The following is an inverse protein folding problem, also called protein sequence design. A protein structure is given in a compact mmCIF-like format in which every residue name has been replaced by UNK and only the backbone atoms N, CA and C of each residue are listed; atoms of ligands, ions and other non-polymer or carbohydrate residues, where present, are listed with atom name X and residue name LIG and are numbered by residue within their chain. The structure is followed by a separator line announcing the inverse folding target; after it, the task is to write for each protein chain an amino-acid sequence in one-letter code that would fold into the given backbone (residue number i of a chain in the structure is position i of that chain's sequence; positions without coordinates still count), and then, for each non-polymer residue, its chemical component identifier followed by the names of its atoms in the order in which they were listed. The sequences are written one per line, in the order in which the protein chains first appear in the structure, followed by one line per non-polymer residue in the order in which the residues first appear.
data_IF_386855045998
#
_entry.id   IF_386855045998
#
_cell.length_a   1.000
_cell.length_b   1.000
_cell.length_c   1.000
_cell.angle_alpha   90.00
_cell.angle_beta   90.00
_cell.angle_gamma   90.00
#
_symmetry.space_group_name_H-M   'P 1'
#
loop_
_entity.id
_entity.type
_entity.pdbx_description
1 polymer ?
#
# COMPACT_ATOMS: atom_id res chain seq x y z
N UNK A 1 4.55 7.83 7.66
CA UNK A 1 4.78 8.37 6.27
C UNK A 1 3.67 9.32 6.34
N UNK A 2 3.99 10.79 6.06
CA UNK A 2 3.34 11.62 5.65
C UNK A 2 3.17 11.66 4.37
N UNK A 3 1.82 11.65 4.04
CA UNK A 3 1.06 11.19 2.66
C UNK A 3 1.45 12.62 1.95
N UNK A 4 1.61 13.77 2.08
CA UNK A 4 1.39 14.87 1.41
C UNK A 4 3.18 15.26 0.77
N UNK A 5 3.93 14.48 1.37
CA UNK A 5 5.87 14.34 1.00
C UNK A 5 5.98 13.68 0.44
N UNK A 6 4.89 12.41 -0.06
CA UNK A 6 5.26 10.63 -1.21
C UNK A 6 5.87 11.30 -2.22
N UNK A 7 5.22 12.16 -3.16
CA UNK A 7 5.89 12.66 -4.46
C UNK A 7 7.37 13.12 -4.40
N UNK A 8 7.02 14.38 -3.50
CA UNK A 8 8.33 15.01 -3.06
C UNK A 8 9.36 13.52 -3.26
N UNK A 9 9.42 12.80 -2.19
CA UNK A 9 10.42 11.33 -1.78
C UNK A 9 10.77 10.77 -3.09
N UNK A 10 9.42 10.21 -3.84
CA UNK A 10 9.60 9.52 -5.29
C UNK A 10 10.23 10.43 -5.79
N UNK A 11 9.97 11.83 -5.94
CA UNK A 11 10.77 12.70 -7.26
C UNK A 11 12.29 12.24 -6.43
N UNK A 12 12.97 12.84 -5.32
CA UNK A 12 13.76 11.93 -4.67
C UNK A 12 15.01 11.05 -5.08
N UNK A 13 14.16 9.91 -4.73
CA UNK A 13 14.36 8.39 -4.71
C UNK A 13 14.66 8.26 -6.19
N UNK A 14 13.69 8.85 -7.63
CA UNK A 14 14.23 8.98 -8.98
C UNK A 14 15.43 9.39 -9.25
N UNK A 15 15.60 11.15 -8.59
CA UNK A 15 16.45 11.54 -8.75
C UNK A 15 18.19 10.94 -8.27
N UNK A 16 18.11 10.18 -7.51
CA UNK A 16 19.31 9.22 -7.07
C UNK A 16 19.30 8.05 -7.72
N UNK A 17 18.29 7.85 -7.91
CA UNK A 17 18.58 6.71 -9.30
C UNK A 17 19.02 6.99 -10.39
N UNK A 18 19.24 8.11 -10.48
CA UNK A 18 19.79 8.74 -11.89
C UNK A 18 21.16 8.83 -11.93
N UNK A 19 21.59 9.27 -10.45
CA UNK A 19 22.85 10.18 -10.20
C UNK A 19 23.73 9.55 -9.93
N UNK A 20 23.52 8.60 -8.88
CA UNK A 20 24.19 7.28 -8.03
C UNK A 20 24.70 6.22 -9.01
N UNK A 21 25.69 6.19 -9.27
CA UNK A 21 26.61 5.16 -10.18
C UNK A 21 26.02 3.64 -9.42
N UNK A 22 26.23 2.89 -10.65
CA UNK A 22 26.37 1.55 -10.49
C UNK A 22 27.17 0.96 -9.47
N UNK A 23 27.19 0.62 -8.78
CA UNK A 23 28.27 -0.32 -7.52
C UNK A 23 27.94 -1.87 -8.36
N UNK A 24 29.51 -2.14 -8.27
CA UNK A 24 29.64 -4.01 -8.83
C UNK A 24 30.39 -4.43 -7.37
N UNK A 25 29.66 -5.21 -6.71
CA UNK A 25 30.18 -6.48 -5.31
C UNK A 25 30.21 -7.80 -6.23
N UNK A 26 31.46 -8.66 -6.33
CA UNK A 26 31.08 -10.15 -6.07
C UNK A 26 30.10 -10.29 -7.90
N UNK A 27 30.93 -9.48 -8.86
CA UNK A 27 30.01 -9.96 -10.21
C UNK A 27 28.49 -9.10 -10.37
N UNK A 28 27.85 -8.95 -8.89
CA UNK A 28 26.38 -8.43 -9.27
C UNK A 28 26.64 -6.83 -9.05
N UNK A 29 26.01 -6.49 -10.22
CA UNK A 29 25.30 -5.21 -10.03
C UNK A 29 24.26 -4.63 -8.96
N UNK A 30 24.73 -3.73 -8.24
CA UNK A 30 24.23 -2.73 -7.22
C UNK A 30 23.71 -1.64 -7.78
N UNK A 31 22.32 -1.30 -7.61
CA UNK A 31 22.04 0.35 -8.24
C UNK A 31 20.92 0.60 -7.22
N UNK A 32 21.42 1.62 -6.91
CA UNK A 32 19.99 2.47 -6.04
C UNK A 32 18.50 1.81 -6.20
N UNK A 33 17.99 1.63 -7.63
CA UNK A 33 17.07 0.97 -7.60
C UNK A 33 16.36 -0.29 -7.33
N UNK A 34 17.63 -1.18 -7.24
CA UNK A 34 17.53 -2.71 -6.41
C UNK A 34 17.81 -2.58 -5.00
N UNK A 35 18.22 -1.54 -4.05
CA UNK A 35 18.30 -1.15 -2.85
C UNK A 35 17.02 -0.81 -2.60
N UNK A 36 16.28 0.38 -2.89
CA UNK A 36 15.15 0.86 -2.73
C UNK A 36 14.18 -0.16 -2.72
N UNK A 37 14.01 -1.14 -3.52
CA UNK A 37 12.69 -2.10 -4.24
C UNK A 37 13.32 -3.17 -2.90
N UNK A 38 14.69 -3.64 -2.51
CA UNK A 38 14.69 -4.76 -1.42
C UNK A 38 14.07 -4.16 -0.26
N UNK A 39 14.42 -2.89 0.24
CA UNK A 39 14.30 -2.22 1.55
C UNK A 39 12.41 -1.86 1.29
N UNK A 40 11.41 -1.63 0.19
CA UNK A 40 10.10 -1.76 -0.06
C UNK A 40 9.87 -2.81 0.26
N UNK A 41 10.31 -3.85 0.01
CA UNK A 41 9.60 -5.05 0.33
C UNK A 41 10.04 -5.65 1.48
N UNK A 42 11.62 -5.33 2.40
CA UNK A 42 11.40 -5.53 3.76
C UNK A 42 10.25 -4.87 4.90
N UNK A 43 10.19 -3.59 4.30
CA UNK A 43 9.01 -3.08 4.82
C UNK A 43 7.48 -3.23 4.79
N UNK A 44 7.21 -3.53 4.01
CA UNK A 44 5.88 -4.29 3.17
C UNK A 44 5.63 -5.98 3.89
N UNK A 45 6.79 -6.87 4.28
CA UNK A 45 6.51 -7.49 4.61
C UNK A 45 6.59 -7.46 6.18
N UNK A 46 7.41 -6.56 6.83
CA UNK A 46 7.31 -5.97 8.21
C UNK A 46 5.59 -5.91 8.58
N UNK A 47 5.16 -5.07 7.72
CA UNK A 47 4.01 -4.56 8.33
C UNK A 47 3.06 -5.96 8.38
N UNK A 48 3.39 -6.71 6.91
CA UNK A 48 2.19 -7.77 7.42
C UNK A 48 2.61 -8.60 8.75
N UNK A 49 3.64 -8.92 9.00
CA UNK A 49 4.00 -9.88 10.48
C UNK A 49 3.35 -8.92 11.49
N UNK A 50 3.63 -7.80 11.52
CA UNK A 50 2.98 -6.99 12.77
C UNK A 50 1.48 -7.19 12.24
N UNK A 51 0.65 -7.55 11.80
CA UNK A 51 -0.99 -7.19 11.26
C UNK A 51 -1.38 -8.95 11.81
N UNK A 52 -0.33 -9.79 11.38
CA UNK A 52 -0.25 -11.00 11.66
C UNK A 52 -0.18 -11.36 13.06
N UNK A 53 1.03 -11.15 13.73
CA UNK A 53 1.26 -11.00 14.89
C UNK A 53 -0.07 -9.96 16.28
N UNK A 54 -0.48 -9.00 15.87
CA UNK A 54 -1.55 -8.96 16.65
C UNK A 54 -3.11 -9.08 16.41
N UNK A 55 -2.80 -9.91 14.80
CA UNK A 55 -4.44 -11.24 14.97
C UNK A 55 -4.10 -12.47 15.93
N UNK A 56 -2.73 -13.36 15.67
CA UNK A 56 -2.32 -14.20 16.70
C UNK A 56 -2.77 -13.85 18.25
N UNK A 57 -2.40 -12.77 18.07
CA UNK A 57 -2.34 -12.48 19.92
C UNK A 57 -4.15 -12.42 20.62
N UNK A 58 -4.50 -12.57 19.18
CA UNK A 58 -6.63 -12.84 19.66
C UNK A 58 -6.59 -14.61 19.27
N UNK A 59 -5.62 -15.08 19.33
CA UNK A 59 -5.98 -16.77 19.56
C UNK A 59 -5.24 -17.27 21.17
N UNK A 60 -3.82 -16.78 21.22
CA UNK A 60 -3.19 -17.07 22.29
C UNK A 60 -3.99 -16.38 23.74
N UNK A 61 -4.83 -16.75 24.13
CA UNK A 61 -5.00 -16.56 25.49
C UNK A 61 -3.55 -16.49 26.79
N UNK A 62 -3.10 -15.27 27.37
CA UNK A 62 -2.14 -15.47 28.08
C UNK A 62 -1.08 -14.64 28.68
N UNK A 63 -0.96 -13.59 27.67
CA UNK A 63 0.33 -12.64 28.13
C UNK A 63 0.19 -11.44 27.42
N UNK A 64 0.39 -10.70 28.12
CA UNK A 64 -0.13 -8.84 28.05
C UNK A 64 -1.60 -8.77 27.86
N UNK A 65 -2.96 -8.26 29.09
CA UNK A 65 -3.82 -7.24 29.36
C UNK A 65 -3.80 -5.52 28.64
N UNK A 66 -3.23 -6.06 26.99
CA UNK A 66 -3.51 -4.97 26.45
C UNK A 66 -5.02 -4.08 26.46
N UNK A 67 -5.06 -2.69 27.02
CA UNK A 67 -6.84 -2.34 27.37
C UNK A 67 -7.26 -3.06 25.41
N UNK A 68 -8.63 -2.89 25.52
CA UNK A 68 -8.99 -2.76 24.34
C UNK A 68 -8.51 -1.87 23.59
N UNK A 69 -8.30 -0.71 24.06
CA UNK A 69 -8.26 0.91 23.57
C UNK A 69 -6.51 0.73 22.95
N UNK A 70 -5.73 0.19 24.16
CA UNK A 70 -4.04 -0.02 23.02
C UNK A 70 -4.25 -1.21 22.18
N UNK A 71 -5.06 -1.70 22.12
CA UNK A 71 -5.34 -2.82 20.86
C UNK A 71 -4.96 -1.73 19.62
N UNK A 72 -6.74 -1.85 19.77
CA UNK A 72 -7.39 -0.33 18.64
C UNK A 72 -6.09 0.48 18.24
N UNK A 73 -5.68 1.21 19.07
CA UNK A 73 -4.43 2.55 18.84
C UNK A 73 -3.61 1.77 18.02
N UNK A 74 -2.90 -0.04 18.39
CA UNK A 74 -2.15 -0.45 17.24
C UNK A 74 -2.41 -0.83 16.18
N UNK A 75 -3.54 -1.30 15.94
CA UNK A 75 -3.89 -1.58 14.82
C UNK A 75 -4.37 -0.46 13.89
N UNK A 76 -4.88 0.59 13.94
CA UNK A 76 -5.17 1.98 13.53
C UNK A 76 -3.65 2.65 13.23
N UNK A 77 -2.58 2.34 13.99
CA UNK A 77 -1.34 3.01 13.98
C UNK A 77 -1.04 2.26 12.65
N UNK A 78 -0.62 0.79 13.14
CA UNK A 78 -0.58 -0.14 11.58
C UNK A 78 -0.83 0.42 10.14
N UNK A 79 -2.71 0.22 9.91
CA UNK A 79 -3.55 0.42 9.08
C UNK A 79 -2.28 1.99 8.53
N UNK A 80 -2.60 2.82 9.49
CA UNK A 80 -2.43 4.32 8.78
C UNK A 80 -0.85 4.21 8.26
N UNK A 81 -0.03 3.48 9.10
CA UNK A 81 1.18 3.48 7.94
C UNK A 81 1.63 2.36 6.52
N UNK A 82 0.76 1.63 6.74
CA UNK A 82 0.07 0.52 5.67
C UNK A 82 -0.59 1.64 4.47
N UNK A 83 -1.52 2.35 4.68
CA UNK A 83 -2.18 3.29 3.56
C UNK A 83 -0.87 4.36 3.16
N UNK A 84 0.03 4.78 4.32
CA UNK A 84 1.04 5.91 3.66
C UNK A 84 2.21 5.63 2.40
N UNK A 85 1.91 4.08 3.17
CA UNK A 85 3.29 2.92 2.19
C UNK A 85 2.88 2.91 0.48
N UNK A 86 1.22 2.35 0.72
CA UNK A 86 0.87 1.95 -0.44
C UNK A 86 0.84 3.53 -1.31
N UNK A 87 0.59 4.72 -0.80
CA UNK A 87 0.54 5.87 -1.88
C UNK A 87 1.37 6.17 -1.97
N UNK A 88 3.11 5.86 -1.06
CA UNK A 88 4.62 6.63 -1.92
C UNK A 88 4.64 5.30 -2.94
N UNK A 89 4.28 4.16 -2.55
CA UNK A 89 4.28 2.49 -4.00
C UNK A 89 4.24 3.17 -5.17
N UNK A 90 2.61 3.81 -5.37
CA UNK A 90 2.41 4.64 -6.42
C UNK A 90 2.90 5.69 -7.27
N UNK A 91 3.69 6.62 -6.09
CA UNK A 91 4.44 7.80 -6.60
C UNK A 91 5.65 6.87 -7.17
N UNK A 92 6.24 6.14 -6.71
CA UNK A 92 7.52 5.30 -6.75
C UNK A 92 7.45 4.60 -8.37
N UNK A 93 5.82 4.09 -8.63
CA UNK A 93 5.44 3.56 -9.70
C UNK A 93 5.43 4.07 -10.94
N UNK A 94 5.12 5.47 -10.59
CA UNK A 94 4.96 6.68 -11.69
C UNK A 94 6.37 6.76 -12.23
N UNK A 95 6.95 6.85 -10.99
CA UNK A 95 8.15 7.65 -11.78
C UNK A 95 9.32 6.36 -12.21
N UNK A 96 8.74 5.11 -12.63
CA UNK A 96 9.08 3.69 -12.99
C UNK A 96 10.30 3.60 -11.87
N UNK A 97 10.03 3.38 -10.79
CA UNK A 97 10.96 3.37 -9.61
C UNK A 97 10.86 1.67 -9.71
N UNK A 98 9.52 1.37 -9.37
CA UNK A 98 9.10 0.05 -9.15
C UNK A 98 8.05 -1.01 -10.64
N UNK A 99 8.04 -2.34 -10.64
CA UNK A 99 7.92 -2.89 -11.82
C UNK A 99 6.16 -3.17 -11.23
N UNK A 100 5.39 -3.45 -12.57
CA UNK A 100 4.14 -4.01 -12.31
C UNK A 100 3.58 -4.78 -11.30
N UNK A 101 4.30 -6.23 -11.23
CA UNK A 101 4.43 -6.95 -10.18
C UNK A 101 4.28 -6.75 -9.01
N UNK A 102 5.05 -5.67 -8.14
CA UNK A 102 5.03 -4.91 -6.86
C UNK A 102 3.57 -4.57 -6.88
N UNK A 103 3.59 -4.00 -7.64
CA UNK A 103 2.21 -2.80 -7.80
C UNK A 103 0.84 -4.01 -7.36
N UNK A 104 0.65 -4.89 -8.17
CA UNK A 104 -0.52 -5.64 -7.48
C UNK A 104 -0.02 -6.70 -6.69
N UNK A 105 1.02 -6.89 -6.27
CA UNK A 105 1.14 -7.76 -4.80
C UNK A 105 0.48 -7.05 -3.87
N UNK A 106 1.40 -5.82 -4.05
CA UNK A 106 0.68 -4.75 -2.85
C UNK A 106 -0.61 -4.35 -2.73
N UNK A 107 -1.54 -4.17 -3.79
CA UNK A 107 -2.82 -4.46 -3.71
C UNK A 107 -3.47 -5.41 -3.36
N UNK A 108 -3.04 -6.36 -3.68
CA UNK A 108 -3.85 -7.60 -3.51
C UNK A 108 -3.79 -7.59 -1.59
N UNK A 109 -2.91 -7.31 -1.42
CA UNK A 109 -2.11 -7.36 0.57
C UNK A 109 -3.17 -6.04 0.98
N UNK A 110 -3.54 -5.34 0.11
CA UNK A 110 -4.27 -4.35 0.89
C UNK A 110 -6.16 -4.96 2.11
N UNK A 111 -5.48 -4.52 3.84
CA UNK A 111 -6.40 -4.95 5.06
C UNK A 111 -7.66 -5.00 4.38
N UNK A 112 -8.05 -4.01 3.61
CA UNK A 112 -9.45 -3.99 2.75
C UNK A 112 -10.14 -5.20 1.88
N UNK A 113 -9.23 -5.96 1.03
CA UNK A 113 -9.50 -6.83 0.73
C UNK A 113 -10.26 -8.71 1.38
N UNK A 114 -9.56 -8.17 2.68
CA UNK A 114 -9.49 -9.34 3.37
C UNK A 114 -10.26 -9.63 4.93
N UNK A 115 -10.46 -8.65 5.45
CA UNK A 115 -11.76 -8.51 6.76
C UNK A 115 -11.97 -7.10 7.11
N UNK A 116 -13.11 -7.22 7.03
CA UNK A 116 -13.52 -5.43 7.74
C UNK A 116 -12.57 -4.31 7.51
N UNK A 117 -12.97 -3.76 6.19
CA UNK A 117 -12.17 -2.75 5.38
C UNK A 117 -13.34 -1.53 6.37
N UNK A 118 -11.76 -0.99 6.30
CA UNK A 118 -12.11 0.63 7.42
C UNK A 118 -12.33 1.68 6.08
N UNK A 119 -12.99 2.93 6.07
CA UNK A 119 -12.87 4.07 5.29
C UNK A 119 -11.85 4.57 4.38
N UNK A 120 -11.10 4.57 5.10
CA UNK A 120 -9.71 4.94 4.83
C UNK A 120 -9.19 4.21 3.77
N UNK A 121 -8.75 2.50 4.11
CA UNK A 121 -8.58 1.49 3.44
C UNK A 121 -9.10 1.62 2.26
N UNK A 122 -10.09 2.18 2.11
CA UNK A 122 -11.00 1.78 0.65
C UNK A 122 -10.86 3.29 0.22
N UNK A 123 -10.68 4.37 0.52
CA UNK A 123 -9.96 5.73 0.10
C UNK A 123 -8.53 5.23 0.13
N UNK A 124 -7.54 4.45 0.69
CA UNK A 124 -6.38 4.68 -0.34
C UNK A 124 -6.41 3.65 -1.53
N UNK A 125 -7.28 2.43 -1.26
CA UNK A 125 -7.34 1.70 -2.67
C UNK A 125 -7.66 2.91 -3.49
N UNK A 126 -8.90 3.58 -3.40
CA UNK A 126 -9.55 4.77 -4.27
C UNK A 126 -8.47 5.34 -5.16
N UNK A 127 -7.66 5.96 -4.62
CA UNK A 127 -6.84 6.80 -4.79
C UNK A 127 -5.69 6.47 -5.28
N UNK A 128 -5.29 5.41 -4.64
CA UNK A 128 -3.95 4.29 -5.78
C UNK A 128 -4.63 3.88 -7.08
N UNK A 129 -5.95 3.56 -7.55
CA UNK A 129 -6.49 3.25 -8.80
C UNK A 129 -6.61 4.38 -9.35
N UNK A 130 -6.91 5.82 -9.35
CA UNK A 130 -7.07 7.19 -9.42
C UNK A 130 -6.00 7.26 -10.21
N UNK A 131 -4.82 6.66 -9.46
CA UNK A 131 -3.24 7.64 -9.98
C UNK A 131 -2.81 6.92 -10.67
N UNK A 132 -2.69 5.54 -10.88
CA UNK A 132 -1.69 4.30 -11.51
C UNK A 132 -2.71 4.00 -12.24
N UNK A 133 -4.12 3.61 -11.90
CA UNK A 133 -4.89 2.50 -12.75
C UNK A 133 -5.23 2.08 -14.17
N UNK A 134 -5.06 3.15 -14.32
CA UNK A 134 -4.84 3.68 -15.99
C UNK A 134 -3.17 2.58 -16.67
N UNK A 135 -2.20 2.91 -16.12
CA UNK A 135 -1.30 2.37 -16.13
C UNK A 135 -1.18 0.91 -16.26
N UNK A 136 -2.03 0.63 -15.44
CA UNK A 136 -1.90 -1.25 -15.34
C UNK A 136 -2.96 -1.79 -15.77
N UNK A 137 -3.87 -0.99 -16.15
CA UNK A 137 -4.95 -1.82 -17.24
C UNK A 137 -4.59 -2.16 -18.44
N UNK A 138 -4.23 -3.00 -18.70
CA UNK A 138 -3.96 -4.22 -20.06
C UNK A 138 -4.47 -5.42 -20.15
N UNK A 139 -4.59 -5.66 -21.54
CA UNK A 139 -5.12 -7.15 -21.26
C UNK A 139 -4.68 -8.16 -20.42
N UNK A 140 -3.40 -7.77 -20.20
CA UNK A 140 -2.65 -9.30 -19.40
C UNK A 140 -3.10 -9.01 -17.87
N UNK A 141 -3.46 -7.89 -17.68
CA UNK A 141 -3.78 -7.78 -16.18
C UNK A 141 -5.41 -7.69 -15.73
N UNK A 142 -5.86 -8.03 -16.79
CA UNK A 142 -7.18 -8.07 -16.94
C UNK A 142 -8.04 -8.59 -15.87
N UNK A 143 -8.02 -10.11 -15.34
CA UNK A 143 -7.85 -10.71 -13.77
C UNK A 143 -7.33 -10.23 -12.86
N UNK A 144 -6.73 -9.20 -12.74
CA UNK A 144 -6.63 -8.81 -11.47
C UNK A 144 -7.21 -7.28 -11.44
N UNK A 145 -7.30 -6.56 -12.32
CA UNK A 145 -8.05 -5.27 -12.72
C UNK A 145 -9.88 -5.63 -11.96
N UNK A 146 -10.10 -6.93 -12.49
CA UNK A 146 -11.74 -7.82 -12.54
C UNK A 146 -11.68 -8.00 -11.00
N UNK A 147 -10.40 -8.53 -10.28
CA UNK A 147 -10.71 -8.69 -8.69
C UNK A 147 -10.65 -6.94 -8.06
N UNK A 148 -9.81 -6.23 -8.64
CA UNK A 148 -9.83 -5.04 -8.02
C UNK A 148 -11.09 -4.37 -7.98
N UNK A 149 -12.17 -4.26 -8.75
CA UNK A 149 -13.47 -3.14 -9.45
C UNK A 149 -14.04 -4.29 -8.66
N UNK A 150 -14.17 -5.44 -8.30
CA UNK A 150 -15.17 -6.34 -7.21
C UNK A 150 -14.80 -5.91 -6.04
N UNK A 151 -13.28 -6.27 -5.72
CA UNK A 151 -13.38 -5.67 -4.59
C UNK A 151 -13.75 -4.28 -4.04
N UNK A 152 -13.78 -2.62 -4.94
CA UNK A 152 -14.10 -1.66 -4.45
C UNK A 152 -16.14 -1.85 -4.77
N UNK A 153 -16.27 -2.62 -5.61
CA UNK A 153 -17.55 -2.64 -5.34
C UNK A 153 -18.37 -3.54 -3.94
N UNK A 154 -17.61 -4.88 -3.69
CA UNK A 154 -18.05 -5.22 -2.14
C UNK A 154 -18.18 -3.73 -1.25
N UNK A 155 -16.29 -3.55 -1.24
CA UNK A 155 -16.35 -1.64 -0.31
C UNK A 155 -17.93 -1.01 -0.49
N UNK A 156 -17.50 -0.35 -1.74
CA UNK A 156 -18.97 0.68 -1.67
C UNK A 156 -20.56 0.12 -1.42
N UNK A 157 -20.77 -1.25 -1.24
CA UNK A 157 -21.94 -1.61 -0.46
C UNK A 157 -22.23 -2.18 1.03
N UNK A 158 -21.21 -2.66 1.27
CA UNK A 158 -20.63 -3.24 2.59
C UNK A 158 -20.92 -1.15 3.50
N UNK A 159 -19.96 -0.66 2.87
CA UNK A 159 -20.25 0.82 3.35
C UNK A 159 -21.82 1.77 2.66
N UNK A 160 -22.48 2.22 3.16
CA UNK A 160 -23.67 2.82 3.04
C UNK A 160 -22.65 4.37 3.63
N UNK A 161 -22.70 4.75 1.74
CA UNK A 161 -21.35 5.49 2.02
C UNK A 161 -21.78 6.75 2.42
N UNK A 162 -21.87 7.62 3.55
CA UNK A 162 -23.12 8.61 4.28
C UNK A 162 -21.51 9.53 3.24
N UNK A 163 -22.64 10.61 2.65
CA UNK A 163 -22.68 11.90 2.19
C UNK A 163 -21.18 12.86 1.59
N UNK A 164 -19.86 11.95 1.87
CA UNK A 164 -18.89 12.67 1.43
C UNK A 164 -18.45 12.62 0.13
N UNK A 165 -18.33 11.16 -0.60
CA UNK A 165 -18.42 11.12 -2.30
C UNK A 165 -19.07 11.53 -3.15
N UNK A 166 -20.70 11.99 -3.08
CA UNK A 166 -21.25 12.78 -4.17
C UNK A 166 -20.88 14.23 -3.78
N UNK A 167 -20.25 14.78 -3.38
CA UNK A 167 -19.53 16.01 -3.29
C UNK A 167 -18.36 16.67 -4.46
N UNK A 168 -18.16 16.09 -4.76
CA UNK A 168 -16.65 15.94 -5.88
C UNK A 168 -17.31 16.05 -7.71
N UNK A 169 -18.52 15.95 -8.22
CA UNK A 169 -18.66 16.37 -9.29
C UNK A 169 -19.46 17.51 -9.62
N UNK A 170 -19.18 18.69 -8.92
CA UNK A 170 -19.81 20.19 -8.87
C UNK A 170 -18.87 20.75 -8.78
N UNK A 171 -17.24 20.88 -9.72
CA UNK A 171 -17.10 22.51 -10.30
C UNK A 171 -15.82 22.37 -11.40
#
# INVERSE_FOLDING_TARGET
MEPIFCEMYANFCSHLAYQLPDLSVDNEKITFKRLLLNKCQKEFERGEREIEEDNKVDEAEGEVELSNEEREQRRTKARRRMSGNIRFIGELYKKKMLTERIIHECIKKLPGLCQDPDEKDVEALCKLMSSIGEMIDHPKAKEHMDVYFESLKILSNNMDLSSRMASNEES
#
